data_IF_850860023395
#
_entry.id   IF_850860023395
#
_cell.length_a   1.000
_cell.length_b   1.000
_cell.length_c   1.000
_cell.angle_alpha   90.00
_cell.angle_beta   90.00
_cell.angle_gamma   90.00
#
_symmetry.space_group_name_H-M   'P 1'
#
loop_
_entity.id
_entity.type
_entity.pdbx_description
1 polymer ?
#
# COMPACT_ATOMS: atom_id res chain seq x y z
N UNK A 1 -32.01 -37.98 -6.60
CA UNK A 1 -31.40 -36.94 -5.75
C UNK A 1 -31.79 -35.59 -5.59
N UNK A 2 -32.68 -34.81 -6.25
CA UNK A 2 -33.01 -33.69 -6.06
C UNK A 2 -33.10 -33.65 -3.91
N UNK A 3 -33.49 -34.53 -3.48
CA UNK A 3 -34.11 -34.47 -2.28
C UNK A 3 -32.52 -34.23 -1.51
N UNK A 4 -31.75 -34.09 -1.57
CA UNK A 4 -30.29 -34.25 -0.83
C UNK A 4 -29.60 -32.71 -0.84
N UNK A 5 -30.08 -32.18 -2.37
CA UNK A 5 -28.98 -31.20 -3.08
C UNK A 5 -29.66 -29.85 -1.98
N UNK A 6 -31.23 -30.10 -1.92
CA UNK A 6 -32.03 -29.17 -1.01
C UNK A 6 -32.59 -29.07 0.15
N UNK A 7 -32.87 -30.25 0.83
CA UNK A 7 -33.07 -30.80 2.03
C UNK A 7 -33.15 -29.54 3.17
N UNK A 8 -34.45 -29.43 3.25
CA UNK A 8 -34.28 -28.42 4.30
C UNK A 8 -35.55 -29.13 5.37
N UNK A 9 -34.96 -29.29 6.26
CA UNK A 9 -35.69 -29.93 7.83
C UNK A 9 -35.81 -28.49 8.74
N UNK A 10 -36.78 -28.54 9.30
CA UNK A 10 -36.92 -27.40 10.44
C UNK A 10 -36.32 -27.57 11.94
N UNK A 11 -35.84 -26.97 12.48
CA UNK A 11 -34.93 -27.73 13.37
C UNK A 11 -36.00 -27.50 14.63
N UNK A 12 -35.40 -28.41 15.63
CA UNK A 12 -36.69 -29.29 16.69
C UNK A 12 -37.31 -27.91 17.61
N UNK A 13 -36.73 -26.24 17.73
CA UNK A 13 -37.35 -25.35 18.09
C UNK A 13 -37.17 -23.93 17.23
N UNK A 14 -38.17 -22.88 17.53
CA UNK A 14 -38.30 -21.91 16.87
C UNK A 14 -37.29 -20.90 17.28
N UNK A 15 -37.09 -21.01 18.71
CA UNK A 15 -35.76 -20.34 18.85
C UNK A 15 -34.48 -20.78 18.46
N UNK A 16 -34.04 -22.18 18.04
CA UNK A 16 -33.03 -23.03 17.67
C UNK A 16 -33.53 -22.44 16.04
N UNK A 17 -34.33 -22.80 14.84
CA UNK A 17 -34.19 -21.69 14.01
C UNK A 17 -34.01 -20.30 13.73
N UNK A 18 -34.22 -19.60 14.78
CA UNK A 18 -33.94 -18.03 14.88
C UNK A 18 -32.33 -18.03 14.49
N UNK A 19 -31.73 -18.74 15.90
CA UNK A 19 -30.27 -19.03 16.50
C UNK A 19 -29.70 -19.18 15.29
N UNK A 20 -29.83 -20.28 14.23
CA UNK A 20 -29.20 -21.13 12.93
C UNK A 20 -29.40 -20.04 12.11
N UNK A 21 -30.42 -19.34 11.89
CA UNK A 21 -31.08 -18.70 10.88
C UNK A 21 -29.85 -16.96 10.61
N UNK A 22 -29.41 -16.40 12.25
CA UNK A 22 -28.91 -15.30 12.60
C UNK A 22 -27.08 -15.80 12.53
N UNK A 23 -26.85 -17.28 12.78
CA UNK A 23 -25.60 -17.80 12.50
C UNK A 23 -25.06 -18.06 11.60
N UNK A 24 -26.25 -18.72 10.22
CA UNK A 24 -26.06 -18.69 8.84
C UNK A 24 -25.74 -16.93 8.06
N UNK A 25 -27.06 -16.34 9.00
CA UNK A 25 -26.98 -15.03 7.77
C UNK A 25 -25.46 -14.29 8.03
N UNK A 26 -24.74 -14.22 9.90
CA UNK A 26 -23.64 -13.40 9.83
C UNK A 26 -22.43 -14.41 9.02
N UNK A 27 -22.32 -15.47 9.17
CA UNK A 27 -21.48 -16.30 8.28
C UNK A 27 -21.21 -15.97 7.29
N UNK A 28 -22.16 -16.45 6.27
CA UNK A 28 -22.75 -16.52 4.85
C UNK A 28 -22.16 -14.40 4.47
N UNK A 29 -22.75 -13.51 5.29
CA UNK A 29 -22.56 -12.70 4.53
C UNK A 29 -20.81 -11.84 5.30
N UNK A 30 -20.34 -12.73 5.98
CA UNK A 30 -19.05 -11.94 6.80
C UNK A 30 -17.92 -12.70 5.68
N UNK A 31 -18.27 -13.63 4.39
CA UNK A 31 -17.64 -14.22 3.74
C UNK A 31 -17.96 -13.24 2.39
N UNK A 32 -18.97 -13.02 2.45
CA UNK A 32 -19.38 -12.52 0.90
C UNK A 32 -19.10 -11.05 1.16
N UNK A 33 -18.83 -10.22 2.00
CA UNK A 33 -18.86 -9.14 2.16
C UNK A 33 -17.40 -8.69 2.52
N UNK A 34 -16.40 -9.11 3.08
CA UNK A 34 -15.14 -9.69 3.74
C UNK A 34 -14.18 -10.34 2.94
N UNK A 35 -14.58 -11.23 2.19
CA UNK A 35 -13.67 -11.93 1.32
C UNK A 35 -14.23 -11.70 0.10
N UNK A 36 -14.80 -12.12 -0.53
CA UNK A 36 -15.39 -12.00 -1.90
C UNK A 36 -15.39 -10.62 -2.41
N UNK A 37 -16.29 -9.92 -1.49
CA UNK A 37 -16.86 -8.72 -2.28
C UNK A 37 -15.36 -7.43 -2.23
N UNK A 38 -14.85 -7.60 -1.06
CA UNK A 38 -13.52 -6.87 -0.88
C UNK A 38 -12.00 -7.40 -1.78
N UNK A 39 -12.51 -8.07 -2.89
CA UNK A 39 -11.53 -8.96 -3.50
C UNK A 39 -11.72 -8.31 -5.02
N UNK A 40 -13.54 -8.33 -4.78
CA UNK A 40 -14.26 -7.87 -6.46
C UNK A 40 -13.94 -6.05 -6.44
N UNK A 41 -14.14 -5.46 -5.23
CA UNK A 41 -13.93 -3.85 -5.06
C UNK A 41 -12.51 -3.08 -4.91
N UNK A 42 -11.39 -4.15 -4.66
CA UNK A 42 -10.05 -3.16 -4.70
C UNK A 42 -9.97 -3.22 -6.20
N UNK A 43 -10.55 -3.52 -7.18
CA UNK A 43 -11.07 -2.47 -8.44
C UNK A 43 -11.12 -1.36 -8.85
N UNK A 44 -10.88 -0.35 -7.37
CA UNK A 44 -11.32 1.07 -7.71
C UNK A 44 -10.47 1.90 -7.90
N UNK A 45 -8.78 1.40 -8.28
CA UNK A 45 -7.67 2.50 -8.29
C UNK A 45 -7.57 2.79 -10.00
N UNK A 46 -7.26 3.98 -9.72
CA UNK A 46 -7.82 4.26 -11.48
C UNK A 46 -7.27 3.26 -13.16
N UNK A 47 -5.76 2.79 -12.73
CA UNK A 47 -5.78 2.12 -13.65
C UNK A 47 -6.90 0.91 -13.82
N UNK A 48 -7.64 0.17 -13.59
CA UNK A 48 -8.66 -0.98 -14.07
C UNK A 48 -9.56 -0.28 -14.49
N UNK A 49 -9.95 0.85 -14.37
CA UNK A 49 -11.25 1.77 -15.23
C UNK A 49 -10.52 1.84 -16.66
N UNK A 50 -9.33 1.92 -16.58
CA UNK A 50 -8.92 2.00 -18.33
C UNK A 50 -8.54 0.50 -18.92
N UNK A 51 -8.73 -0.65 -17.74
CA UNK A 51 -8.75 -2.16 -18.37
C UNK A 51 -9.96 -1.93 -18.36
N UNK A 52 -10.96 -1.74 -17.88
CA UNK A 52 -12.61 -2.11 -18.26
C UNK A 52 -12.72 -1.93 -19.09
N UNK A 53 -12.52 -0.44 -19.64
CA UNK A 53 -12.92 0.06 -20.90
C UNK A 53 -11.86 -0.36 -21.98
N UNK A 54 -10.80 -0.67 -21.71
CA UNK A 54 -10.20 -1.43 -22.74
C UNK A 54 -10.23 -2.63 -23.52
N UNK A 55 -10.80 -3.49 -22.55
CA UNK A 55 -11.35 -5.44 -22.56
C UNK A 55 -12.99 -5.45 -21.94
N UNK A 56 -13.90 -5.14 -22.57
CA UNK A 56 -15.11 -5.36 -21.88
C UNK A 56 -15.03 -7.05 -22.29
N UNK A 57 -15.40 -7.41 -21.11
CA UNK A 57 -15.44 -9.24 -20.20
C UNK A 57 -14.48 -9.49 -18.86
N UNK A 58 -13.52 -8.62 -18.41
CA UNK A 58 -12.43 -9.29 -17.35
C UNK A 58 -12.94 -8.60 -16.53
N UNK A 59 -13.93 -9.35 -15.68
CA UNK A 59 -14.05 -9.47 -14.20
C UNK A 59 -12.71 -9.90 -13.81
N UNK A 60 -11.77 -9.08 -13.34
CA UNK A 60 -10.44 -9.24 -13.16
C UNK A 60 -10.37 -9.28 -11.17
N UNK A 61 -10.04 -10.41 -10.88
CA UNK A 61 -9.41 -10.93 -9.83
C UNK A 61 -7.77 -9.87 -9.56
N UNK A 62 -7.66 -9.06 -7.89
CA UNK A 62 -6.58 -8.50 -8.07
C UNK A 62 -5.42 -9.24 -8.52
N UNK A 63 -4.74 -9.25 -8.98
CA UNK A 63 -2.89 -9.42 -9.22
C UNK A 63 -2.03 -10.27 -8.52
N UNK A 64 -2.48 -9.46 -7.22
CA UNK A 64 -1.63 -10.87 -6.17
C UNK A 64 -2.46 -11.81 -5.68
N UNK A 65 -3.82 -12.07 -5.63
CA UNK A 65 -4.78 -13.06 -4.96
C UNK A 65 -4.08 -14.37 -6.56
N UNK A 66 -4.35 -13.72 -7.66
CA UNK A 66 -4.09 -14.39 -9.15
C UNK A 66 -2.17 -15.49 -8.98
N UNK A 67 -1.64 -14.51 -8.27
CA UNK A 67 -0.35 -15.14 -7.93
C UNK A 67 -0.47 -15.64 -6.62
N UNK A 68 -1.24 -15.79 -5.50
CA UNK A 68 -0.89 -16.88 -5.24
C UNK A 68 -2.27 -17.77 -5.31
N UNK A 69 -3.03 -18.07 -5.95
CA UNK A 69 -3.52 -19.04 -6.90
C UNK A 69 -2.18 -19.85 -7.66
N UNK A 70 -1.37 -19.41 -8.10
CA UNK A 70 -0.44 -20.00 -8.98
C UNK A 70 0.84 -20.83 -8.17
N UNK A 71 0.86 -19.82 -6.69
CA UNK A 71 1.78 -20.69 -5.83
C UNK A 71 1.49 -21.69 -5.23
N UNK A 72 0.03 -21.80 -4.96
CA UNK A 72 -0.53 -23.10 -4.57
C UNK A 72 -0.86 -24.14 -5.69
N UNK A 73 -0.06 -24.07 -7.03
CA UNK A 73 0.30 -24.68 -7.99
C UNK A 73 -1.53 -25.11 -8.91
N UNK A 74 -2.29 -24.65 -9.02
CA UNK A 74 -3.26 -24.20 -9.83
C UNK A 74 -3.17 -22.94 -10.81
N UNK A 75 -2.61 -23.91 -11.64
CA UNK A 75 -2.02 -23.20 -12.62
C UNK A 75 -2.74 -23.66 -14.23
N UNK A 76 -3.83 -24.78 -14.32
CA UNK A 76 -4.51 -25.54 -15.13
C UNK A 76 -6.00 -24.92 -14.84
N UNK A 77 -6.92 -24.46 -15.64
CA UNK A 77 -6.23 -23.75 -17.08
C UNK A 77 -6.13 -23.28 -16.89
N UNK A 78 -5.68 -21.97 -15.57
CA UNK A 78 -5.07 -20.78 -15.54
C UNK A 78 -4.99 -20.08 -14.44
N UNK A 79 -4.09 -19.83 -13.88
CA UNK A 79 -4.57 -19.10 -12.10
C UNK A 79 -5.41 -18.29 -12.35
N UNK A 80 -6.15 -17.45 -13.52
CA UNK A 80 -6.58 -16.33 -13.57
C UNK A 80 -8.12 -16.65 -13.42
N UNK A 81 -8.27 -17.85 -14.08
CA UNK A 81 -9.67 -18.79 -14.13
C UNK A 81 -9.91 -19.17 -12.77
N UNK A 82 -8.94 -20.02 -11.89
CA UNK A 82 -9.38 -20.47 -10.57
C UNK A 82 -9.21 -19.32 -9.47
N UNK A 83 -8.51 -18.35 -9.63
CA UNK A 83 -8.55 -17.00 -8.92
C UNK A 83 -10.27 -16.45 -8.96
N UNK A 84 -10.61 -16.59 -10.40
CA UNK A 84 -11.65 -15.57 -10.62
C UNK A 84 -12.93 -16.63 -9.99
N UNK A 85 -12.90 -17.98 -10.19
CA UNK A 85 -13.71 -19.07 -9.68
C UNK A 85 -13.88 -18.85 -8.20
N UNK A 86 -12.61 -18.40 -7.27
CA UNK A 86 -12.94 -18.24 -6.22
C UNK A 86 -13.59 -17.21 -5.64
N UNK A 87 -13.05 -15.89 -5.67
CA UNK A 87 -14.22 -14.60 -5.69
C UNK A 87 -15.16 -14.72 -5.69
N UNK A 88 -15.56 -15.23 -7.12
CA UNK A 88 -17.30 -15.53 -7.01
C UNK A 88 -17.84 -16.58 -5.95
N UNK A 89 -17.02 -17.57 -5.86
CA UNK A 89 -17.54 -18.73 -4.98
C UNK A 89 -17.52 -18.14 -3.77
N UNK A 90 -16.70 -17.13 -3.24
CA UNK A 90 -16.67 -16.42 -1.93
C UNK A 90 -17.76 -15.55 -1.71
N UNK A 91 -18.22 -14.84 -2.57
CA UNK A 91 -18.86 -13.42 -3.26
C UNK A 91 -20.63 -14.37 -3.22
N UNK A 92 -20.57 -15.63 -4.07
CA UNK A 92 -22.07 -15.80 -4.46
C UNK A 92 -22.72 -16.81 -3.38
N UNK A 93 -21.55 -17.85 -3.20
CA UNK A 93 -21.93 -19.40 -1.98
C UNK A 93 -21.61 -18.46 -0.53
N UNK A 94 -21.41 -17.08 -0.55
CA UNK A 94 -21.76 -16.43 0.85
C UNK A 94 -23.08 -16.14 1.00
N UNK A 95 -23.42 -15.24 -0.10
CA UNK A 95 -24.73 -14.81 -0.27
C UNK A 95 -25.75 -16.36 -0.15
N UNK A 96 -25.46 -17.05 -0.71
CA UNK A 96 -26.31 -18.25 -1.19
C UNK A 96 -26.28 -18.96 0.47
N UNK A 97 -25.41 -19.18 1.47
CA UNK A 97 -25.85 -19.51 2.70
C UNK A 97 -26.09 -18.59 3.50
N UNK A 98 -26.23 -17.48 3.23
CA UNK A 98 -26.93 -16.19 4.51
C UNK A 98 -28.16 -16.16 4.15
N UNK A 99 -28.93 -16.60 2.45
CA UNK A 99 -30.35 -16.43 2.02
C UNK A 99 -30.95 -17.76 2.43
N UNK A 100 -30.11 -19.10 2.25
CA UNK A 100 -30.09 -20.50 2.93
C UNK A 100 -31.02 -20.95 1.21
N UNK A 101 -30.12 -20.62 0.69
CA UNK A 101 -30.45 -21.64 -1.62
C UNK A 101 -29.52 -22.17 -1.72
N UNK A 102 -29.44 -23.10 -2.07
CA UNK A 102 -28.68 -24.18 -2.47
C UNK A 102 -27.85 -24.54 -1.03
N UNK A 103 -28.18 -24.63 -0.05
CA UNK A 103 -27.39 -24.07 1.60
C UNK A 103 -26.12 -25.11 1.63
N UNK A 104 -26.77 -26.12 1.39
CA UNK A 104 -25.70 -27.63 1.25
C UNK A 104 -24.18 -27.60 0.25
N UNK A 105 -25.04 -27.30 -0.79
CA UNK A 105 -23.73 -27.05 -2.02
C UNK A 105 -22.50 -25.51 -1.52
N UNK A 106 -23.31 -24.73 -1.13
CA UNK A 106 -22.90 -23.39 -1.61
C UNK A 106 -21.40 -23.62 0.09
N UNK A 107 -22.46 -24.25 1.61
CA UNK A 107 -21.51 -24.56 2.14
C UNK A 107 -20.38 -25.15 1.84
N UNK A 108 -20.66 -26.76 1.18
CA UNK A 108 -19.59 -27.53 1.08
C UNK A 108 -18.56 -26.47 0.36
N UNK A 109 -18.24 -25.89 -1.02
CA UNK A 109 -18.11 -25.28 -1.49
C UNK A 109 -16.88 -24.40 -0.83
N UNK A 110 -17.86 -23.69 -0.20
CA UNK A 110 -17.15 -22.26 0.47
C UNK A 110 -15.67 -23.27 1.41
N UNK A 111 -16.46 -24.42 2.12
CA UNK A 111 -15.46 -25.55 2.69
C UNK A 111 -14.48 -25.99 2.40
N UNK A 112 -14.57 -26.39 1.00
CA UNK A 112 -13.19 -26.70 0.25
C UNK A 112 -12.40 -25.70 0.08
N UNK A 113 -12.97 -24.12 0.02
CA UNK A 113 -11.58 -23.24 -0.27
C UNK A 113 -11.10 -22.94 1.01
N UNK A 114 -11.84 -22.87 2.16
CA UNK A 114 -11.34 -22.66 3.68
C UNK A 114 -10.35 -24.00 3.98
N UNK A 115 -10.95 -25.25 3.60
CA UNK A 115 -9.84 -26.30 3.73
C UNK A 115 -8.65 -26.34 2.92
N UNK A 116 -8.56 -25.44 2.04
CA UNK A 116 -6.98 -24.98 0.99
C UNK A 116 -6.52 -24.28 1.53
N UNK A 117 -6.83 -23.11 1.88
CA UNK A 117 -6.36 -22.09 2.49
C UNK A 117 -6.00 -22.54 4.36
N UNK A 118 -6.70 -23.41 4.72
CA UNK A 118 -6.50 -23.79 6.19
C UNK A 118 -5.04 -24.20 6.34
N UNK A 119 -4.85 -25.75 5.14
CA UNK A 119 -4.45 -26.53 5.22
C UNK A 119 -3.04 -27.10 4.28
N UNK A 120 -3.27 -26.45 3.12
CA UNK A 120 -2.41 -26.29 2.04
C UNK A 120 -1.53 -25.01 1.72
N UNK A 121 -2.31 -24.31 2.77
CA UNK A 121 -1.31 -22.51 2.16
C UNK A 121 -0.58 -22.11 3.03
N UNK A 122 -1.22 -23.15 4.63
CA UNK A 122 -0.26 -22.30 5.71
C UNK A 122 1.38 -23.04 6.03
N UNK A 123 2.20 -22.69 6.35
CA UNK A 123 3.50 -22.66 7.08
C UNK A 123 3.26 -23.85 7.76
N UNK A 124 2.30 -23.55 8.27
CA UNK A 124 2.96 -24.72 10.13
C UNK A 124 1.34 -24.82 10.38
N UNK A 125 0.80 -25.70 9.50
CA UNK A 125 -0.96 -25.97 9.83
C UNK A 125 -0.79 -26.72 11.43
N UNK A 126 -1.28 -26.42 12.33
CA UNK A 126 -1.48 -27.02 13.64
C UNK A 126 -3.35 -27.49 13.98
N UNK A 127 -3.66 -28.91 13.61
CA UNK A 127 -4.77 -29.01 13.04
C UNK A 127 -5.70 -29.00 14.10
N UNK A 128 -5.19 -28.99 15.50
CA UNK A 128 -5.95 -29.62 17.13
C UNK A 128 -5.69 -28.44 17.44
N UNK A 129 -4.52 -27.74 17.67
CA UNK A 129 -4.19 -27.18 19.12
C UNK A 129 -4.18 -25.82 18.59
N UNK A 130 -3.84 -24.94 17.23
CA UNK A 130 -3.82 -23.70 16.81
C UNK A 130 -5.13 -23.68 16.26
N UNK A 131 -5.51 -22.43 16.87
CA UNK A 131 -6.65 -21.94 16.63
C UNK A 131 -6.35 -20.28 15.98
N UNK A 132 -6.74 -21.02 14.25
CA UNK A 132 -6.82 -20.32 13.19
C UNK A 132 -8.21 -19.77 12.84
N UNK A 133 -8.33 -18.32 12.15
CA UNK A 133 -9.53 -18.02 11.77
C UNK A 133 -10.09 -18.67 10.80
N UNK A 134 -9.02 -18.68 9.50
CA UNK A 134 -9.76 -19.75 8.24
C UNK A 134 -10.32 -21.56 8.82
N UNK A 135 -9.36 -21.99 10.06
CA UNK A 135 -9.98 -23.60 10.28
C UNK A 135 -11.33 -23.31 11.08
N UNK A 136 -11.48 -22.23 11.73
CA UNK A 136 -12.58 -22.13 11.82
C UNK A 136 -13.80 -21.72 11.25
N UNK A 137 -13.41 -21.40 10.04
CA UNK A 137 -14.26 -20.84 9.16
C UNK A 137 -14.86 -22.47 8.11
N UNK A 138 -13.55 -23.13 7.75
CA UNK A 138 -13.88 -24.63 7.30
C UNK A 138 -14.90 -25.67 8.12
N UNK A 139 -14.78 -25.20 9.28
CA UNK A 139 -15.68 -26.27 10.44
C UNK A 139 -16.65 -25.46 10.53
N UNK A 140 -17.30 -24.26 10.52
CA UNK A 140 -18.44 -23.56 10.91
C UNK A 140 -19.32 -23.80 9.07
N UNK A 141 -18.48 -24.00 7.75
CA UNK A 141 -19.06 -24.04 6.47
C UNK A 141 -19.42 -26.30 6.53
N UNK A 142 -18.24 -26.60 7.33
CA UNK A 142 -18.99 -27.99 7.69
C UNK A 142 -20.24 -28.60 8.23
N UNK A 143 -20.81 -27.37 9.40
CA UNK A 143 -21.57 -27.38 10.12
C UNK A 143 -22.78 -26.83 9.50
N UNK A 144 -22.43 -26.13 8.13
CA UNK A 144 -23.58 -26.00 7.20
C UNK A 144 -24.07 -26.55 6.69
N UNK A 145 -22.86 -27.27 6.16
CA UNK A 145 -23.22 -28.60 4.85
C UNK A 145 -24.36 -29.52 5.29
N UNK A 146 -23.66 -29.86 6.74
CA UNK A 146 -24.20 -31.34 7.40
C UNK A 146 -25.99 -31.02 8.36
N UNK A 147 -26.07 -29.69 8.66
CA UNK A 147 -27.27 -28.65 9.17
C UNK A 147 -28.00 -28.80 8.02
N UNK A 148 -27.62 -27.85 6.82
CA UNK A 148 -28.54 -27.11 6.04
C UNK A 148 -29.34 -26.27 6.51
N UNK A 149 -30.21 -25.94 5.91
CA UNK A 149 -30.59 -24.30 5.68
C UNK A 149 -31.74 -24.20 6.66
N UNK A 150 -31.99 -24.85 7.24
CA UNK A 150 -33.36 -24.87 8.82
C UNK A 150 -34.74 -23.92 8.27
N UNK A 151 -35.60 -23.91 8.76
CA UNK A 151 -37.24 -23.08 8.86
C UNK A 151 -36.83 -22.23 7.78
N UNK A 152 -36.15 -21.13 8.15
CA UNK A 152 -36.16 -19.99 7.50
C UNK A 152 -34.77 -19.56 6.52
N UNK A 153 -35.10 -20.27 5.81
CA UNK A 153 -34.46 -20.44 4.35
C UNK A 153 -35.05 -20.34 2.90
N UNK A 154 -34.56 -19.94 1.44
CA UNK A 154 -35.35 -20.10 0.51
C UNK A 154 -35.36 -21.75 0.27
N UNK A 155 -34.65 -22.40 0.89
CA UNK A 155 -34.47 -24.07 0.19
C UNK A 155 -35.84 -24.35 1.06
N UNK A 156 -36.01 -24.06 2.02
CA UNK A 156 -37.55 -24.34 2.78
C UNK A 156 -38.55 -24.12 2.35
N UNK A 157 -38.30 -22.63 1.74
CA UNK A 157 -39.79 -21.98 1.21
C UNK A 157 -39.86 -22.84 -0.17
N UNK A 158 -39.18 -22.96 -0.99
CA UNK A 158 -39.26 -23.62 -1.84
C UNK A 158 -39.34 -24.80 -2.08
N UNK A 159 -38.87 -25.50 -0.88
CA UNK A 159 -39.66 -26.94 -0.81
C UNK A 159 -41.28 -27.27 -0.35
N UNK A 160 -41.72 -26.17 0.14
CA UNK A 160 -42.62 -26.23 0.71
C UNK A 160 -43.73 -26.80 -0.35
N UNK A 161 -44.25 -27.50 -0.15
CA UNK A 161 -45.49 -27.78 -1.13
C UNK A 161 -46.46 -26.83 -1.39
N UNK A 162 -46.82 -26.29 -2.18
CA UNK A 162 -47.75 -25.18 -2.47
C UNK A 162 -49.43 -26.09 -1.79
N UNK A 163 -49.49 -26.57 -0.73
CA UNK A 163 -51.08 -26.80 -0.43
C UNK A 163 -52.20 -25.46 -1.08
N UNK A 164 -52.35 -26.08 -2.59
CA UNK A 164 -53.59 -25.08 -2.73
C UNK A 164 -54.57 -25.67 -1.97
N UNK A 165 -54.80 -24.69 -1.30
CA UNK A 165 -55.75 -24.17 -0.26
C UNK A 165 -57.16 -23.54 -1.47
N UNK A 166 -57.98 -23.93 -2.15
CA UNK A 166 -58.77 -23.29 -2.39
C UNK A 166 -59.84 -22.96 -0.92
N UNK A 167 -59.96 -22.03 -0.75
CA UNK A 167 -60.66 -21.55 0.30
C UNK A 167 -60.71 -20.06 0.41
N UNK A 168 -61.80 -19.47 0.30
CA UNK A 168 -61.64 -17.54 0.48
C UNK A 168 -61.19 -17.19 1.91
N UNK A 169 -60.72 -16.10 1.19
CA UNK A 169 -60.98 -14.72 2.28
C UNK A 169 -61.02 -14.88 3.77
N UNK A 170 -59.76 -14.53 4.47
CA UNK A 170 -59.93 -13.96 5.38
C UNK A 170 -58.56 -13.22 5.88
N UNK A 171 -58.36 -11.90 5.30
CA UNK A 171 -57.12 -11.24 5.48
C UNK A 171 -57.03 -10.77 6.98
N UNK A 172 -56.50 -12.15 7.82
CA UNK A 172 -56.40 -11.42 9.55
C UNK A 172 -55.53 -10.92 8.84
N UNK A 173 -55.24 -9.68 9.96
CA UNK A 173 -54.34 -8.43 9.77
C UNK A 173 -53.10 -9.05 10.50
N UNK A 174 -51.52 -8.06 9.60
CA UNK A 174 -50.54 -8.85 10.41
C UNK A 174 -50.05 -7.42 10.58
N UNK A 175 -50.41 -6.91 12.21
CA UNK A 175 -50.34 -6.08 12.72
C UNK A 175 -48.81 -5.77 13.15
N UNK A 176 -48.26 -4.64 12.50
CA UNK A 176 -46.57 -4.33 12.55
C UNK A 176 -46.81 -3.40 13.52
N UNK A 177 -45.80 -3.76 14.72
CA UNK A 177 -44.71 -3.52 14.75
C UNK A 177 -43.60 -4.92 15.28
N UNK A 178 -43.60 -5.39 14.80
CA UNK A 178 -42.44 -6.88 15.27
C UNK A 178 -41.34 -6.46 14.35
N UNK A 179 -41.45 -6.55 13.19
CA UNK A 179 -40.41 -6.84 11.76
C UNK A 179 -40.08 -5.48 12.26
N UNK A 180 -40.22 -3.89 12.23
CA UNK A 180 -39.26 -2.98 12.71
C UNK A 180 -38.42 -3.06 13.66
N UNK A 181 -38.73 -3.69 14.95
CA UNK A 181 -38.34 -3.57 16.02
C UNK A 181 -37.20 -4.48 15.97
N UNK A 182 -36.87 -5.88 15.22
CA UNK A 182 -35.90 -6.30 14.90
C UNK A 182 -34.79 -5.72 14.09
N UNK A 183 -35.23 -5.14 12.78
CA UNK A 183 -34.32 -4.27 12.25
C UNK A 183 -33.75 -3.71 12.65
N UNK A 184 -34.57 -2.81 13.66
CA UNK A 184 -33.81 -1.54 14.79
C UNK A 184 -32.75 -2.24 15.77
N UNK A 185 -33.07 -3.46 16.21
CA UNK A 185 -32.59 -4.51 17.37
C UNK A 185 -31.15 -4.69 16.50
N UNK A 186 -31.19 -5.33 15.49
CA UNK A 186 -29.93 -5.21 14.31
C UNK A 186 -29.01 -4.35 13.80
N UNK A 187 -29.64 -3.11 13.71
CA UNK A 187 -28.90 -1.69 13.26
C UNK A 187 -28.50 -1.24 14.76
N UNK A 188 -28.43 -1.75 15.78
CA UNK A 188 -28.14 -0.69 16.89
C UNK A 188 -27.12 -1.74 17.63
N UNK A 189 -26.97 -3.15 17.64
CA UNK A 189 -26.12 -3.95 18.24
C UNK A 189 -24.87 -4.00 17.07
N UNK A 190 -24.71 -3.65 15.90
CA UNK A 190 -23.61 -3.22 15.35
C UNK A 190 -22.89 -1.65 15.57
N UNK A 191 -23.91 -0.87 16.48
CA UNK A 191 -23.41 0.50 16.72
C UNK A 191 -22.12 0.36 17.73
N UNK A 192 -22.30 -0.75 18.61
CA UNK A 192 -21.44 -0.60 20.08
C UNK A 192 -20.59 -1.66 20.25
N UNK A 193 -19.84 -1.12 20.00
CA UNK A 193 -18.54 -1.82 20.55
C UNK A 193 -17.27 -2.26 20.16
N UNK A 194 -16.78 -0.89 19.34
CA UNK A 194 -15.56 -0.72 18.73
C UNK A 194 -14.46 0.74 19.49
N UNK A 195 -14.55 0.65 20.60
CA UNK A 195 -13.42 1.55 21.10
C UNK A 195 -12.08 0.59 21.64
N UNK A 196 -12.67 -1.04 21.00
CA UNK A 196 -11.26 -1.50 21.10
C UNK A 196 -10.26 -1.64 19.95
N UNK A 197 -9.11 -1.04 20.68
CA UNK A 197 -7.70 -0.80 19.56
C UNK A 197 -7.29 -1.94 19.01
N UNK A 198 -6.88 -2.54 18.18
CA UNK A 198 -6.26 -3.52 17.69
C UNK A 198 -5.14 -3.89 18.56
N UNK A 199 -4.97 -5.28 18.99
CA UNK A 199 -3.56 -5.44 19.17
C UNK A 199 -2.86 -6.34 18.64
N UNK A 200 -1.56 -6.19 18.17
CA UNK A 200 -1.41 -7.07 17.09
C UNK A 200 0.26 -7.30 17.24
N UNK A 201 0.62 -8.55 17.40
CA UNK A 201 2.43 -9.31 17.45
C UNK A 201 2.71 -9.24 16.16
N UNK A 202 3.36 -8.33 15.93
CA UNK A 202 4.02 -8.15 14.44
C UNK A 202 5.24 -8.57 14.24
N UNK A 203 5.31 -9.34 13.39
CA UNK A 203 6.71 -10.49 13.18
C UNK A 203 6.95 -9.84 11.77
N UNK A 204 7.92 -8.97 11.59
CA UNK A 204 8.63 -8.63 10.39
C UNK A 204 9.62 -9.26 9.47
N UNK A 205 9.67 -10.02 8.79
CA UNK A 205 10.98 -10.56 7.98
C UNK A 205 11.86 -9.59 7.34
N UNK A 206 12.97 -10.03 7.24
CA UNK A 206 14.10 -9.20 7.25
C UNK A 206 14.17 -8.84 5.06
N UNK A 207 14.01 -7.40 5.47
CA UNK A 207 13.88 -6.16 4.28
C UNK A 207 12.29 -6.44 3.99
N UNK A 208 11.71 -6.70 4.70
CA UNK A 208 10.45 -6.68 4.64
C UNK A 208 9.77 -5.02 5.26
N UNK A 209 8.23 -4.42 4.42
CA UNK A 209 7.95 -3.09 4.99
C UNK A 209 6.26 -3.62 5.48
N UNK A 210 5.68 -3.31 5.97
CA UNK A 210 4.34 -3.71 6.31
C UNK A 210 3.85 -2.11 6.94
N UNK A 211 2.34 -2.31 5.98
CA UNK A 211 1.61 -1.04 5.42
C UNK A 211 0.62 -1.22 6.44
N UNK A 212 0.12 0.23 7.09
CA UNK A 212 -0.64 0.20 8.14
C UNK A 212 -1.62 1.64 7.49
N UNK A 213 -3.09 1.42 7.13
CA UNK A 213 -3.81 2.83 6.49
C UNK A 213 -3.32 2.83 5.53
N UNK A 214 -3.64 4.19 4.83
CA UNK A 214 -3.57 4.94 3.77
C UNK A 214 -4.96 5.19 2.50
N UNK A 215 -5.56 4.89 3.21
CA UNK A 215 -7.39 4.71 2.85
C UNK A 215 -8.22 5.33 3.67
N UNK A 216 -8.25 5.19 4.88
CA UNK A 216 -8.87 5.58 6.11
C UNK A 216 -9.63 7.17 5.50
N UNK A 217 -10.64 7.64 6.47
CA UNK A 217 -11.35 8.52 6.57
C UNK A 217 -11.05 9.16 7.77
N UNK A 218 -10.20 8.81 8.12
CA UNK A 218 -9.79 9.70 9.76
C UNK A 218 -8.50 9.24 10.23
N UNK A 219 -7.95 10.00 11.10
CA UNK A 219 -6.39 9.50 12.11
C UNK A 219 -6.58 8.44 12.83
N UNK A 220 -5.50 7.82 12.95
CA UNK A 220 -5.08 6.79 13.51
C UNK A 220 -4.21 7.01 14.22
N UNK A 221 -3.77 6.08 15.29
CA UNK A 221 -2.83 5.86 16.33
C UNK A 221 -1.99 4.66 16.70
N UNK A 222 -0.89 4.75 16.67
CA UNK A 222 -0.53 2.87 16.82
C UNK A 222 0.83 3.22 18.13
N UNK A 223 0.84 2.81 19.40
CA UNK A 223 1.63 2.42 19.62
C UNK A 223 2.08 1.15 20.03
N UNK A 224 3.52 0.98 19.86
CA UNK A 224 4.61 0.36 18.74
C UNK A 224 5.66 0.00 19.82
N UNK A 225 5.93 -0.65 20.55
CA UNK A 225 6.67 -1.13 21.53
C UNK A 225 8.12 -2.34 20.51
N UNK A 226 9.37 -2.14 20.39
CA UNK A 226 9.90 -3.08 19.97
C UNK A 226 10.08 -4.29 20.99
N UNK A 227 9.61 -5.42 20.75
CA UNK A 227 10.15 -6.54 21.28
C UNK A 227 11.31 -7.45 20.71
N UNK A 228 11.77 -7.23 19.45
CA UNK A 228 12.61 -7.86 18.97
C UNK A 228 14.28 -7.44 19.39
N UNK A 229 14.77 -8.21 18.65
CA UNK A 229 16.30 -7.81 18.89
C UNK A 229 17.10 -6.90 17.98
N UNK A 230 16.18 -6.22 17.12
CA UNK A 230 16.65 -5.31 15.83
C UNK A 230 15.90 -4.53 15.54
N UNK A 231 16.32 -3.09 15.31
CA UNK A 231 15.73 -1.80 15.24
C UNK A 231 14.68 -1.64 14.24
N UNK A 232 13.24 -1.17 14.18
CA UNK A 232 12.62 -0.93 12.95
C UNK A 232 12.28 0.40 12.91
N UNK A 233 12.36 0.73 11.35
CA UNK A 233 12.26 2.08 11.24
C UNK A 233 10.37 2.30 11.01
N UNK A 234 10.39 3.76 11.32
CA UNK A 234 9.03 4.01 11.48
C UNK A 234 8.76 5.24 10.46
N UNK A 235 7.91 5.07 9.32
CA UNK A 235 7.90 6.10 8.45
C UNK A 235 6.16 6.34 8.24
N UNK A 236 6.11 7.52 7.88
CA UNK A 236 4.69 7.71 7.47
C UNK A 236 4.53 8.18 5.83
N UNK A 237 3.73 7.86 5.07
CA UNK A 237 3.68 7.83 3.58
C UNK A 237 2.25 8.81 3.79
N UNK A 238 2.14 10.55 3.54
CA UNK A 238 1.21 10.94 3.28
C UNK A 238 0.25 10.59 2.39
N UNK A 239 -1.07 11.24 2.48
CA UNK A 239 -1.75 11.26 1.09
C UNK A 239 -1.40 11.58 -0.11
N UNK A 240 -0.63 12.46 -0.22
CA UNK A 240 0.08 12.37 -1.27
C UNK A 240 1.32 11.99 -1.73
N UNK A 241 1.08 10.58 -1.47
CA UNK A 241 2.38 9.88 -1.64
C UNK A 241 4.18 10.35 -0.88
N UNK A 242 3.88 11.34 -0.32
CA UNK A 242 5.76 12.11 -0.07
C UNK A 242 5.72 11.20 1.41
N UNK A 243 6.99 10.70 1.77
CA UNK A 243 7.48 9.68 2.59
C UNK A 243 8.12 10.32 4.00
N UNK A 244 7.54 10.41 5.18
CA UNK A 244 8.36 11.40 6.38
C UNK A 244 9.02 10.12 7.59
N UNK A 245 9.89 10.17 7.67
CA UNK A 245 10.51 9.80 8.33
C UNK A 245 9.84 10.06 9.91
N UNK A 246 9.31 9.21 10.84
CA UNK A 246 8.91 9.53 12.24
C UNK A 246 9.62 9.18 13.32
N UNK A 247 9.94 7.71 13.47
CA UNK A 247 11.05 7.24 14.53
C UNK A 247 11.81 5.77 14.45
N UNK A 248 12.96 5.90 14.89
CA UNK A 248 13.37 4.48 15.24
C UNK A 248 13.34 3.89 16.11
N UNK A 249 12.65 2.15 16.01
CA UNK A 249 12.61 2.02 17.43
C UNK A 249 13.58 0.92 17.48
N UNK A 250 14.73 1.04 18.47
CA UNK A 250 15.59 0.02 19.05
C UNK A 250 14.76 -0.81 19.87
N UNK A 251 15.32 -1.66 20.41
CA UNK A 251 15.14 -3.09 20.84
C UNK A 251 15.02 -3.08 22.12
N UNK A 252 13.45 -2.98 23.06
CA UNK A 252 12.83 -2.86 23.71
C UNK A 252 12.56 -1.14 23.99
N UNK A 253 12.33 -0.28 23.01
CA UNK A 253 11.94 1.14 22.78
C UNK A 253 10.40 0.86 22.47
N UNK A 254 9.62 1.95 23.18
CA UNK A 254 8.05 2.14 22.97
C UNK A 254 8.14 3.83 22.26
N UNK A 255 6.76 3.39 21.48
CA UNK A 255 6.57 5.12 20.79
C UNK A 255 5.35 5.26 20.49
N UNK A 256 4.50 6.13 20.66
CA UNK A 256 3.29 7.01 20.64
C UNK A 256 3.28 7.60 19.17
N UNK A 257 2.86 6.76 18.28
CA UNK A 257 2.74 7.52 16.78
C UNK A 257 1.50 8.22 15.98
N UNK A 258 1.42 8.98 15.85
CA UNK A 258 -0.17 9.43 15.36
C UNK A 258 0.06 10.06 13.63
N UNK A 259 -0.85 9.20 13.09
CA UNK A 259 -0.83 9.52 11.39
C UNK A 259 -2.26 9.72 10.94
N UNK A 260 -1.92 10.66 9.68
CA UNK A 260 -3.08 11.56 9.51
C UNK A 260 -4.01 10.95 7.95
N UNK A 261 -4.89 11.58 8.08
CA UNK A 261 -6.30 11.45 6.95
C UNK A 261 -5.60 10.55 5.72
N UNK A 262 -5.99 9.59 5.05
CA UNK A 262 -5.36 9.21 3.90
C UNK A 262 -4.11 8.76 4.20
N UNK A 263 -3.25 8.72 5.29
CA UNK A 263 -1.47 8.36 5.26
C UNK A 263 -1.55 7.24 5.78
N UNK A 264 -0.85 6.46 5.94
CA UNK A 264 -0.32 5.29 5.75
C UNK A 264 1.00 4.87 6.83
N UNK A 265 1.00 4.18 7.64
CA UNK A 265 2.55 3.90 8.52
C UNK A 265 3.06 3.04 7.81
N UNK A 266 4.38 3.06 7.74
CA UNK A 266 5.13 2.12 6.34
C UNK A 266 6.02 1.56 7.98
N UNK A 267 6.77 0.09 8.75
CA UNK A 267 7.30 -0.33 9.37
C UNK A 267 8.36 -1.05 8.92
N UNK A 268 9.49 -0.85 9.08
CA UNK A 268 10.40 -1.36 7.98
C UNK A 268 11.30 -2.13 8.86
N UNK A 269 11.71 -3.22 8.75
CA UNK A 269 12.83 -3.94 8.96
C UNK A 269 14.18 -4.14 8.11
N UNK A 270 15.15 -3.06 8.60
CA UNK A 270 16.16 -3.01 7.72
C UNK A 270 17.31 -4.10 7.52
N UNK A 271 17.27 -4.85 8.59
CA UNK A 271 18.23 -5.84 8.96
C UNK A 271 18.18 -6.84 8.61
N UNK A 272 19.04 -7.95 9.00
CA UNK A 272 19.36 -9.31 8.33
C UNK A 272 18.53 -10.47 9.11
N UNK A 273 17.87 -9.91 10.44
CA UNK A 273 17.16 -10.47 11.12
C UNK A 273 15.75 -10.00 11.36
N UNK A 274 14.63 -11.18 12.07
CA UNK A 274 13.45 -10.79 12.11
C UNK A 274 13.24 -9.95 12.95
N UNK A 275 12.42 -8.86 12.69
CA UNK A 275 12.42 -7.81 13.61
C UNK A 275 10.63 -8.38 14.56
N UNK A 276 10.48 -7.98 15.89
CA UNK A 276 8.79 -8.23 16.28
C UNK A 276 8.80 -6.71 17.30
N UNK A 277 7.43 -6.96 16.90
CA UNK A 277 7.06 -5.31 17.60
C UNK A 277 5.51 -6.08 17.99
N UNK A 278 5.29 -4.98 19.28
CA UNK A 278 4.00 -5.32 20.11
C UNK A 278 3.06 -4.24 19.97
N UNK A 279 2.01 -4.04 18.79
CA UNK A 279 1.64 -2.92 18.62
C UNK A 279 -0.03 -2.65 19.06
N UNK A 280 -0.24 -1.41 19.73
CA UNK A 280 -1.95 -1.43 19.64
C UNK A 280 -1.96 -0.07 19.00
N UNK A 281 -3.17 -0.13 17.57
CA UNK A 281 -3.91 0.62 16.87
C UNK A 281 -5.22 1.09 17.27
N UNK A 282 -5.23 2.57 17.41
CA UNK A 282 -6.76 2.92 17.72
C UNK A 282 -7.09 4.15 16.70
N UNK A 283 -8.27 4.42 16.69
CA UNK A 283 -8.56 5.38 16.08
C UNK A 283 -9.77 5.10 14.81
N UNK A 284 -9.27 5.53 13.31
CA UNK A 284 -10.85 4.98 12.54
C UNK A 284 -10.75 4.19 12.17
N UNK A 285 -11.90 3.55 11.99
CA UNK A 285 -11.96 1.91 11.34
C UNK A 285 -11.58 2.34 10.04
N UNK A 286 -11.31 0.75 9.01
CA UNK A 286 -11.55 0.86 8.11
C UNK A 286 -9.74 0.79 7.35
N UNK A 287 -8.53 0.63 8.25
CA UNK A 287 -7.88 0.70 8.35
C UNK A 287 -7.13 -0.55 7.08
N UNK A 288 -6.42 -0.73 6.56
CA UNK A 288 -6.11 -1.70 5.49
C UNK A 288 -5.02 -2.16 5.97
N UNK A 289 -4.36 -3.70 6.20
CA UNK A 289 -3.01 -4.08 6.58
C UNK A 289 -2.14 -4.89 5.86
N UNK A 290 -1.16 -4.74 5.14
CA UNK A 290 -0.71 -5.61 4.30
C UNK A 290 1.10 -5.46 3.94
N UNK A 291 1.66 -6.66 4.01
CA UNK A 291 2.68 -6.48 3.12
C UNK A 291 3.04 -5.60 1.58
N UNK A 292 3.71 -4.54 2.07
CA UNK A 292 3.78 -3.71 0.33
C UNK A 292 4.30 -4.89 -0.37
N UNK A 293 3.82 -5.50 -1.66
CA UNK A 293 3.91 -6.15 -2.42
C UNK A 293 5.64 -6.42 -3.52
N UNK A 294 5.64 -4.77 -3.52
CA UNK A 294 7.37 -4.68 -3.21
C UNK A 294 7.35 -4.16 -1.71
N UNK A 295 8.32 -4.07 -0.91
CA UNK A 295 8.79 -3.40 -0.18
C UNK A 295 8.83 -1.93 -0.58
N UNK A 296 9.13 -0.92 -0.65
CA UNK A 296 9.41 0.34 -1.41
C UNK A 296 11.11 0.31 -1.23
N UNK A 297 11.47 -0.47 -2.45
CA UNK A 297 12.60 -0.69 -2.02
C UNK A 297 13.67 0.29 -2.02
N UNK A 298 13.99 -0.08 -0.84
CA UNK A 298 15.43 0.50 -0.81
C UNK A 298 15.84 0.09 -2.68
N UNK A 299 15.97 1.15 -3.35
CA UNK A 299 17.18 1.08 -4.07
C UNK A 299 17.80 1.27 -3.11
N UNK A 300 19.01 0.52 -3.31
CA UNK A 300 20.58 0.53 -2.53
C UNK A 300 20.52 2.30 -2.61
N UNK A 301 21.04 2.91 -1.37
CA UNK A 301 21.23 4.05 -0.90
C UNK A 301 21.60 5.02 -2.19
N UNK A 302 21.00 5.90 -2.71
CA UNK A 302 20.92 6.12 -3.75
C UNK A 302 22.64 6.49 -4.10
N UNK A 303 22.79 5.39 -4.81
CA UNK A 303 24.35 5.75 -5.27
C UNK A 303 24.97 5.90 -6.71
N UNK A 304 26.01 7.23 -6.48
CA UNK A 304 26.14 7.44 -7.78
C UNK A 304 27.64 7.09 -7.95
N UNK A 305 27.64 7.29 -9.53
CA UNK A 305 29.67 6.50 -9.86
C UNK A 305 29.75 7.88 -10.97
N UNK A 306 31.11 7.96 -11.78
CA UNK A 306 31.53 8.37 -12.83
C UNK A 306 31.14 8.21 -13.80
N UNK A 307 30.76 7.48 -14.01
CA UNK A 307 29.53 6.73 -15.27
C UNK A 307 28.47 7.70 -15.85
N UNK A 308 27.81 8.12 -14.14
CA UNK A 308 26.35 9.12 -14.77
C UNK A 308 27.20 10.16 -15.37
N UNK A 309 28.16 10.63 -14.63
CA UNK A 309 28.46 12.16 -15.13
C UNK A 309 29.13 12.18 -16.42
N UNK A 310 29.22 10.94 -17.24
CA UNK A 310 30.06 11.15 -18.74
C UNK A 310 29.37 12.07 -20.00
N UNK A 311 27.90 12.13 -19.79
CA UNK A 311 27.65 13.20 -20.35
C UNK A 311 28.52 14.66 -20.45
N UNK A 312 28.82 14.82 -19.30
CA UNK A 312 28.95 16.25 -19.16
C UNK A 312 30.19 16.51 -19.51
N UNK A 313 31.38 15.06 -19.23
CA UNK A 313 32.57 15.18 -20.05
C UNK A 313 32.96 15.46 -21.52
N UNK A 314 32.58 16.47 -21.81
CA UNK A 314 32.17 17.20 -23.19
C UNK A 314 33.40 18.64 -22.76
N UNK A 315 33.37 19.19 -24.33
CA UNK A 315 34.28 20.51 -24.36
C UNK A 315 33.12 21.59 -25.16
N UNK A 316 31.88 21.29 -25.20
CA UNK A 316 31.13 22.13 -26.25
C UNK A 316 29.66 22.72 -25.83
N UNK A 317 29.80 22.45 -24.68
CA UNK A 317 28.45 22.75 -23.78
C UNK A 317 27.94 24.18 -23.97
N UNK A 318 26.81 24.76 -24.73
CA UNK A 318 26.46 26.36 -24.31
C UNK A 318 25.29 26.25 -23.72
N UNK A 319 25.09 27.14 -23.12
CA UNK A 319 23.86 27.51 -22.65
C UNK A 319 23.81 28.89 -21.42
N UNK A 320 23.34 28.64 -20.19
CA UNK A 320 23.00 30.11 -19.36
C UNK A 320 22.98 29.84 -18.33
N UNK A 321 23.49 30.58 -17.34
CA UNK A 321 23.60 30.64 -16.06
C UNK A 321 22.77 31.89 -15.49
N UNK A 322 21.67 31.47 -14.68
CA UNK A 322 20.49 32.47 -13.96
C UNK A 322 20.84 32.53 -12.80
N UNK A 323 20.99 33.67 -11.93
CA UNK A 323 21.26 33.30 -10.69
C UNK A 323 20.26 34.85 -9.93
N UNK A 324 19.88 34.68 -8.58
CA UNK A 324 19.36 35.87 -7.99
C UNK A 324 20.67 36.86 -7.47
N UNK A 325 20.33 37.50 -8.03
CA UNK A 325 21.51 38.78 -7.29
C UNK A 325 21.00 39.29 -6.21
N UNK A 326 22.35 39.12 -5.03
CA UNK A 326 21.90 39.34 -3.71
C UNK A 326 21.69 41.04 -3.42
N UNK A 327 22.12 41.84 -4.46
CA UNK A 327 21.35 43.16 -3.86
C UNK A 327 19.80 43.86 -4.11
N UNK A 328 19.48 43.25 -5.82
CA UNK A 328 18.65 43.54 -5.87
C UNK A 328 16.89 42.42 -5.88
N UNK A 329 18.01 41.33 -5.42
CA UNK A 329 16.89 40.33 -5.52
C UNK A 329 16.06 39.74 -6.86
N UNK A 330 16.87 40.39 -8.27
CA UNK A 330 16.17 40.01 -9.44
C UNK A 330 16.98 38.79 -9.93
N UNK A 331 16.37 38.41 -10.83
CA UNK A 331 17.49 37.11 -11.76
C UNK A 331 18.26 37.59 -12.76
N UNK A 332 19.39 37.48 -13.05
CA UNK A 332 20.10 37.80 -13.78
C UNK A 332 20.53 36.45 -14.76
N UNK A 333 20.67 36.79 -15.80
CA UNK A 333 21.27 35.82 -17.03
C UNK A 333 22.54 35.95 -17.79
N UNK A 334 23.18 35.16 -17.39
CA UNK A 334 24.45 35.40 -18.44
C UNK A 334 24.38 34.03 -19.42
N UNK A 335 25.15 34.42 -20.82
CA UNK A 335 25.42 33.43 -21.61
C UNK A 335 26.79 32.97 -21.17
N UNK A 336 26.58 31.29 -20.86
CA UNK A 336 28.27 30.39 -20.50
C UNK A 336 28.08 29.67 -21.39
N UNK A 337 29.37 28.92 -21.26
CA UNK A 337 29.80 27.67 -21.78
C UNK A 337 30.27 26.52 -20.33
N UNK A 338 30.38 25.62 -20.90
CA UNK A 338 30.94 24.50 -19.73
C UNK A 338 31.61 23.47 -20.33
N UNK A 339 32.38 23.00 -19.76
CA UNK A 339 33.57 22.27 -20.47
C UNK A 339 33.77 21.45 -19.20
N UNK A 340 33.59 19.93 -18.90
CA UNK A 340 33.89 19.03 -18.29
C UNK A 340 34.74 18.02 -18.57
N UNK A 341 35.75 17.76 -17.74
CA UNK A 341 37.00 16.92 -18.15
C UNK A 341 37.14 16.01 -16.18
N UNK A 342 37.43 15.04 -17.09
CA UNK A 342 38.07 13.72 -15.80
C UNK A 342 39.33 13.91 -15.16
N UNK A 343 39.35 14.49 -13.97
CA UNK A 343 40.77 14.59 -13.89
C UNK A 343 41.88 13.50 -13.54
N UNK A 344 40.62 13.06 -12.26
CA UNK A 344 41.28 11.79 -11.91
C UNK A 344 39.66 10.42 -11.83
N UNK A 345 40.04 9.00 -11.12
CA UNK A 345 39.60 8.24 -11.27
C UNK A 345 38.07 8.86 -10.70
N UNK A 346 38.01 9.46 -9.53
CA UNK A 346 36.60 9.68 -9.03
C UNK A 346 36.83 11.23 -8.85
N UNK A 347 37.61 12.20 -9.76
CA UNK A 347 37.37 13.41 -9.65
C UNK A 347 37.24 14.37 -11.12
N UNK A 348 36.01 14.67 -11.16
CA UNK A 348 35.73 15.69 -12.21
C UNK A 348 35.94 17.13 -11.68
N UNK A 349 36.38 17.85 -13.21
CA UNK A 349 36.35 19.35 -13.15
C UNK A 349 35.39 19.69 -14.11
N UNK A 350 34.29 20.89 -13.68
CA UNK A 350 33.37 21.59 -14.50
C UNK A 350 33.82 23.06 -14.36
N UNK A 351 34.40 23.26 -15.90
CA UNK A 351 34.91 24.43 -16.02
C UNK A 351 33.84 25.33 -16.60
N UNK A 352 33.45 26.43 -16.67
CA UNK A 352 32.06 27.45 -16.74
C UNK A 352 33.31 28.71 -17.06
N UNK A 353 32.97 29.26 -18.15
CA UNK A 353 33.10 30.29 -18.74
C UNK A 353 32.25 31.63 -19.45
N UNK A 354 31.74 32.31 -18.77
CA UNK A 354 30.67 33.53 -18.55
C UNK A 354 31.09 34.65 -19.01
N UNK A 355 30.39 35.76 -20.06
CA UNK A 355 30.42 36.65 -20.44
C UNK A 355 29.43 37.67 -19.99
N UNK A 356 30.25 38.66 -18.58
CA UNK A 356 29.70 39.56 -18.13
C UNK A 356 29.12 40.66 -19.05
N UNK A 357 27.98 41.18 -18.36
CA UNK A 357 27.29 42.61 -19.20
C UNK A 357 27.95 43.60 -19.73
N UNK A 358 28.90 43.75 -18.91
CA UNK A 358 30.35 44.33 -19.21
C UNK A 358 31.08 44.45 -20.21
N UNK A 359 31.28 43.31 -20.71
CA UNK A 359 31.83 42.69 -21.72
C UNK A 359 33.10 41.80 -21.03
N UNK A 360 33.36 41.89 -19.71
CA UNK A 360 34.32 40.85 -19.43
C UNK A 360 34.22 39.36 -19.48
N UNK A 361 35.18 38.47 -19.52
CA UNK A 361 34.60 37.18 -19.70
C UNK A 361 35.51 36.88 -18.46
N UNK A 362 34.43 35.79 -17.57
CA UNK A 362 35.07 35.09 -16.26
C UNK A 362 34.91 33.15 -16.48
N UNK A 363 36.06 33.44 -15.74
CA UNK A 363 36.29 31.57 -15.68
C UNK A 363 36.05 31.52 -14.50
N UNK A 364 35.42 30.33 -13.98
CA UNK A 364 35.15 29.65 -13.17
C UNK A 364 35.23 27.83 -12.83
N UNK A 365 35.60 27.57 -11.89
CA UNK A 365 35.25 25.71 -11.85
C UNK A 365 34.84 25.57 -10.29
N UNK A 366 33.89 24.01 -10.58
CA UNK A 366 33.74 23.27 -9.50
C UNK A 366 34.69 21.71 -10.08
N UNK A 367 35.07 21.85 -8.69
CA UNK A 367 35.67 19.92 -8.82
C UNK A 367 34.60 19.22 -8.15
N UNK A 368 34.50 18.03 -8.23
CA UNK A 368 33.64 17.12 -8.04
C UNK A 368 34.16 15.74 -7.60
N UNK A 369 34.54 15.70 -6.38
CA UNK A 369 35.25 14.35 -5.91
C UNK A 369 34.21 13.10 -5.57
N UNK A 370 33.97 12.19 -6.21
CA UNK A 370 32.66 11.46 -5.66
C UNK A 370 33.34 10.67 -4.35
N UNK A 371 32.65 10.38 -3.32
CA UNK A 371 32.48 9.14 -2.38
C UNK A 371 33.23 7.61 -2.44
N UNK A 372 33.87 6.88 -2.74
CA UNK A 372 33.70 5.57 -3.13
C UNK A 372 32.97 4.85 -2.39
N UNK A 373 32.12 5.49 -1.65
CA UNK A 373 30.83 4.52 -1.46
C UNK A 373 29.52 4.79 -2.27
N UNK A 374 29.56 5.72 -3.12
CA UNK A 374 28.77 6.19 -3.74
C UNK A 374 27.52 6.98 -3.00
N UNK A 375 27.84 7.49 -2.30
CA UNK A 375 26.69 8.03 -1.08
C UNK A 375 26.29 9.50 -1.60
N UNK A 376 27.26 10.03 -2.32
CA UNK A 376 27.44 11.40 -2.60
C UNK A 376 28.94 11.65 -3.13
N UNK A 377 29.36 12.91 -2.91
CA UNK A 377 30.51 13.68 -3.67
C UNK A 377 30.51 14.81 -2.56
N UNK A 378 32.09 15.00 -2.82
CA UNK A 378 32.42 16.54 -2.04
C UNK A 378 32.36 18.02 -3.49
N UNK A 379 31.64 18.69 -3.33
CA UNK A 379 31.60 19.30 -4.41
C UNK A 379 32.10 20.88 -4.08
N UNK A 380 33.46 21.33 -4.79
CA UNK A 380 33.72 22.11 -4.88
C UNK A 380 34.84 22.47 -3.09
N UNK A 381 35.03 21.47 -2.19
CA UNK A 381 35.05 21.73 -0.94
C UNK A 381 33.77 20.98 0.28
N UNK A 382 32.62 21.67 -0.15
CA UNK A 382 31.21 21.30 -0.17
C UNK A 382 31.36 19.77 0.14
N UNK A 383 30.81 18.75 0.78
CA UNK A 383 30.35 17.52 1.42
C UNK A 383 28.70 17.29 1.08
N UNK A 384 28.25 16.85 -0.31
CA UNK A 384 26.98 16.51 -0.39
C UNK A 384 27.06 15.14 -0.48
N UNK A 385 25.60 15.02 0.42
CA UNK A 385 25.04 13.16 0.51
C UNK A 385 23.89 13.45 -1.30
N UNK A 386 24.14 12.30 -1.85
CA UNK A 386 23.04 12.20 -2.09
C UNK A 386 21.67 11.55 -1.66
N UNK A 387 20.68 12.07 -2.10
CA UNK A 387 19.49 12.13 -1.23
C UNK A 387 18.27 11.52 -2.35
N UNK A 388 18.51 11.87 -3.44
CA UNK A 388 18.08 11.02 -4.41
C UNK A 388 18.40 10.69 -5.81
N UNK A 389 17.93 9.46 -6.65
CA UNK A 389 18.96 9.39 -8.07
C UNK A 389 17.83 8.54 -8.75
N UNK A 390 17.24 9.11 -10.00
CA UNK A 390 16.33 9.27 -11.14
C UNK A 390 16.38 9.24 -12.04
N UNK A 391 15.99 7.86 -12.94
CA UNK A 391 16.09 8.37 -14.35
C UNK A 391 14.73 8.28 -14.59
N UNK A 392 14.65 9.63 -15.40
CA UNK A 392 13.31 10.11 -16.17
C UNK A 392 13.10 9.53 -17.58
N UNK A 393 11.21 9.42 -17.22
CA UNK A 393 11.26 8.74 -18.38
C UNK A 393 11.44 8.70 -20.40
N UNK A 394 12.24 9.97 -20.16
CA UNK A 394 12.73 10.43 -21.51
C UNK A 394 14.35 10.06 -21.09
N UNK A 395 14.95 9.32 -20.20
CA UNK A 395 16.42 8.89 -20.21
C UNK A 395 17.35 10.12 -19.69
N UNK A 396 16.74 10.93 -19.07
CA UNK A 396 17.56 11.54 -18.68
C UNK A 396 17.69 11.69 -16.83
N UNK A 397 19.20 11.59 -16.69
CA UNK A 397 19.50 11.02 -15.19
C UNK A 397 19.07 12.48 -14.02
N UNK A 398 18.21 12.35 -13.34
CA UNK A 398 18.18 13.31 -12.05
C UNK A 398 18.87 12.53 -11.07
N UNK A 399 19.74 13.95 -10.36
CA UNK A 399 20.41 13.64 -8.95
C UNK A 399 20.11 14.82 -8.50
N UNK A 400 20.00 14.43 -6.99
CA UNK A 400 19.46 15.51 -5.80
C UNK A 400 20.57 15.45 -4.67
N UNK A 401 21.29 16.31 -4.32
CA UNK A 401 22.65 16.21 -3.63
C UNK A 401 21.95 17.26 -2.68
N UNK A 402 22.32 17.09 -1.12
CA UNK A 402 22.45 17.95 0.16
C UNK A 402 23.85 18.27 0.56
N UNK A 403 24.00 19.44 1.09
CA UNK A 403 25.10 19.22 2.28
C UNK A 403 24.87 20.68 3.17
N UNK A 404 25.47 20.76 4.47
CA UNK A 404 25.67 21.81 4.97
C UNK A 404 26.93 22.76 4.79
N UNK A 405 26.54 24.16 4.77
CA UNK A 405 27.03 25.17 3.76
C UNK A 405 27.14 26.48 4.29
N UNK A 406 27.66 27.32 4.16
CA UNK A 406 26.69 28.65 3.85
C UNK A 406 26.51 29.27 2.60
N UNK A 407 25.58 30.18 2.73
CA UNK A 407 25.32 30.91 1.67
C UNK A 407 24.93 32.63 2.43
N UNK A 408 25.24 33.38 1.36
CA UNK A 408 24.98 34.76 2.08
C UNK A 408 25.48 35.62 3.13
N UNK A 409 26.84 34.36 3.56
CA UNK A 409 27.33 34.31 4.97
C UNK A 409 26.52 33.54 6.24
N UNK A 410 25.34 33.16 5.73
CA UNK A 410 24.46 32.52 6.74
C UNK A 410 24.66 30.86 6.84
N UNK A 411 24.64 29.96 7.65
CA UNK A 411 24.54 28.86 7.84
C UNK A 411 23.57 28.42 6.72
N UNK A 412 23.29 27.08 5.89
CA UNK A 412 22.44 26.89 5.07
C UNK A 412 22.25 25.25 4.34
N UNK A 413 21.44 25.04 4.60
CA UNK A 413 21.15 23.53 3.79
C UNK A 413 21.49 23.85 2.27
N UNK A 414 22.41 23.38 1.93
CA UNK A 414 22.27 23.27 0.37
C UNK A 414 21.95 22.59 -0.65
N UNK A 415 21.52 22.46 -1.27
CA UNK A 415 20.72 21.57 -2.18
C UNK A 415 20.98 21.87 -3.64
N UNK A 416 21.82 20.54 -4.23
CA UNK A 416 22.17 20.89 -5.88
C UNK A 416 21.04 19.75 -6.48
N UNK A 417 20.10 19.67 -7.55
CA UNK A 417 19.59 18.86 -8.74
C UNK A 417 20.56 18.94 -9.59
N UNK A 418 20.74 17.85 -10.23
CA UNK A 418 21.78 18.09 -11.25
C UNK A 418 20.69 16.73 -12.50
N UNK A 419 20.50 17.89 -13.72
CA UNK A 419 19.86 16.71 -14.88
C UNK A 419 20.96 16.10 -15.87
N UNK A 420 21.31 15.30 -16.26
CA UNK A 420 21.98 15.03 -17.15
C UNK A 420 21.32 14.21 -18.06
N UNK A 421 21.57 14.74 -19.42
CA UNK A 421 20.77 13.96 -20.08
C UNK A 421 22.00 13.72 -21.55
N UNK A 422 21.89 13.13 -22.63
CA UNK A 422 22.87 13.43 -23.76
C UNK A 422 22.65 14.69 -24.32
N UNK A 423 22.03 15.28 -24.97
CA UNK A 423 22.61 17.03 -25.24
C UNK A 423 22.02 18.07 -24.12
N UNK A 424 21.17 17.69 -22.73
CA UNK A 424 20.93 18.85 -22.13
C UNK A 424 21.57 18.36 -21.01
N UNK A 425 22.02 19.44 -20.06
CA UNK A 425 22.07 19.13 -18.78
C UNK A 425 22.14 20.66 -17.86
N UNK A 426 21.41 20.38 -17.04
CA UNK A 426 20.97 21.87 -15.73
C UNK A 426 21.52 20.81 -14.46
N UNK A 427 22.37 22.58 -13.86
CA UNK A 427 22.92 22.24 -12.60
C UNK A 427 21.84 23.31 -11.67
N UNK A 428 20.92 23.13 -10.77
CA UNK A 428 20.28 23.63 -9.86
C UNK A 428 20.94 24.10 -8.39
N UNK A 429 21.24 25.25 -7.90
CA UNK A 429 21.26 25.38 -6.35
C UNK A 429 20.51 26.01 -5.85
N UNK A 430 19.92 25.38 -4.62
CA UNK A 430 18.53 25.52 -3.82
C UNK A 430 19.67 26.17 -2.42
N UNK A 431 18.91 26.69 -1.52
CA UNK A 431 19.13 27.18 -0.54
C UNK A 431 18.12 26.87 0.67
N UNK A 432 18.32 26.53 1.66
CA UNK A 432 17.62 26.74 2.77
C UNK A 432 17.85 26.69 4.51
N UNK A 433 17.85 28.20 4.38
CA UNK A 433 18.37 28.68 6.00
C UNK A 433 17.30 28.26 7.06
N UNK A 434 17.91 28.17 8.11
CA UNK A 434 18.00 27.59 9.32
C UNK A 434 15.99 27.89 10.24
N UNK A 435 15.83 29.39 9.39
CA UNK A 435 14.60 29.89 9.90
C UNK A 435 13.53 30.10 9.14
N UNK A 436 13.62 29.22 7.53
CA UNK A 436 12.84 29.20 6.46
C UNK A 436 12.34 27.86 6.34
N UNK A 437 11.38 27.86 5.82
CA UNK A 437 10.80 26.51 5.81
C UNK A 437 11.14 25.91 4.24
N UNK A 438 11.17 26.71 3.34
CA UNK A 438 10.75 26.16 1.80
C UNK A 438 12.48 26.45 1.34
N UNK A 439 13.48 26.10 0.51
CA UNK A 439 14.21 25.81 -0.28
C UNK A 439 14.21 27.86 -1.42
N UNK A 440 14.79 28.16 -1.27
CA UNK A 440 15.17 29.39 -2.19
C UNK A 440 16.17 28.72 -3.52
N UNK A 441 15.73 28.76 -4.81
CA UNK A 441 16.89 28.97 -5.83
C UNK A 441 17.49 29.98 -5.87
N UNK A 442 18.91 29.65 -6.06
CA UNK A 442 20.23 30.92 -5.70
C UNK A 442 20.63 31.09 -7.33
N UNK A 443 21.21 29.77 -7.50
CA UNK A 443 20.98 29.79 -9.26
C UNK A 443 20.64 28.86 -10.08
N UNK A 444 21.22 28.76 -11.27
CA UNK A 444 20.45 27.48 -12.34
C UNK A 444 21.04 27.62 -13.37
N UNK A 445 22.43 26.57 -14.09
CA UNK A 445 23.03 26.17 -14.89
C UNK A 445 21.95 25.46 -15.95
N UNK A 446 21.85 25.97 -17.57
CA UNK A 446 21.01 25.41 -17.96
C UNK A 446 21.82 25.42 -19.21
N UNK A 447 22.18 24.25 -20.03
CA UNK A 447 23.07 23.68 -21.56
C UNK A 447 22.52 23.14 -22.39
N UNK A 448 22.74 22.77 -23.66
CA UNK A 448 23.01 22.32 -24.39
C UNK A 448 23.66 21.66 -25.32
N UNK A 449 23.85 20.61 -26.32
CA UNK A 449 24.78 20.73 -27.37
C UNK A 449 24.49 20.25 -28.59
#
# INVERSE_FOLDING_TARGET
MKKLLFSATPLPSRATDVGWLLFRLHLGLSIAIGAGWSKLIHLSTTRDLVKLMAQPGHLTTPDWFVQQVAQLGFTFPSPYFWAALTVWGEFVGGLLVALGLSTRLAAAQLAVQFMVIAFFWYDSPEPVLGMYYQQLLFWAFIAVAAVGPGRYSLDYWLMRPHVVSSAASSFVGWSKPAAATLVLVLLLSTGACWAGGVHSDLSLEPGKVFVLGGGQPGPFRVVARNVGRVSVEVQERLADGAVAAKAILVPGQRATLTFGVGSAALLRNASAQLARLDLRISGTPGLSMGYASQAPQLSAPPSTSVADFRPLLRYDWRGTLTYLDYRTQRPVTLVTQLNGMLAQAQELVLDYQYQEPEGGVVKGFDRLRLLPDGTGLEWDGLLMRLQQREQLPNGTLRLVLEGEGQDDNRAAVIRRTVLIAERQCSIRKEVRFAEAADFLQRNEYRFTR
#
